data_IF_159272339666
#
_entry.id   IF_159272339666
#
_cell.length_a   1.000
_cell.length_b   1.000
_cell.length_c   1.000
_cell.angle_alpha   90.00
_cell.angle_beta   90.00
_cell.angle_gamma   90.00
#
_symmetry.space_group_name_H-M   'P 1'
#
loop_
_entity.id
_entity.type
_entity.pdbx_description
1 polymer ?
#
# COMPACT_ATOMS: atom_id res chain seq x y z
N UNK A 1 14.51 19.97 -8.89
CA UNK A 1 13.93 19.61 -9.94
C UNK A 1 13.69 18.31 -10.01
N UNK A 2 15.10 17.53 -10.02
CA UNK A 2 15.31 15.99 -10.15
C UNK A 2 14.57 15.12 -8.66
N UNK A 3 14.85 15.80 -7.50
CA UNK A 3 14.79 15.25 -6.24
C UNK A 3 12.91 14.81 -6.02
N UNK A 4 12.03 16.41 -6.90
CA UNK A 4 10.88 16.08 -6.44
C UNK A 4 9.81 15.26 -7.80
N UNK A 5 10.63 15.01 -9.19
CA UNK A 5 10.00 14.15 -9.78
C UNK A 5 10.40 12.36 -9.23
N UNK A 6 11.40 12.69 -8.65
CA UNK A 6 11.81 11.25 -7.99
C UNK A 6 11.35 10.22 -6.68
N UNK A 7 10.80 11.53 -6.23
CA UNK A 7 9.94 11.09 -5.15
C UNK A 7 8.31 11.00 -5.72
N UNK A 8 7.87 11.40 -6.53
CA UNK A 8 6.63 11.08 -7.03
C UNK A 8 7.00 10.22 -7.70
N UNK A 9 7.93 9.45 -8.58
CA UNK A 9 8.11 8.21 -8.91
C UNK A 9 8.68 7.43 -8.17
N UNK A 10 8.61 7.30 -7.09
CA UNK A 10 8.56 6.48 -5.46
C UNK A 10 7.25 5.98 -5.39
N UNK A 11 6.63 6.93 -5.33
CA UNK A 11 5.17 7.18 -5.03
C UNK A 11 4.32 6.19 -5.58
N UNK A 12 4.44 6.62 -6.52
CA UNK A 12 3.51 6.15 -8.11
C UNK A 12 4.06 4.45 -7.71
N UNK A 13 5.60 4.03 -8.07
CA UNK A 13 5.80 2.63 -7.80
C UNK A 13 5.59 2.08 -6.48
N UNK A 14 5.09 2.41 -5.27
CA UNK A 14 4.26 2.11 -4.31
C UNK A 14 3.05 1.46 -4.73
N UNK A 15 2.48 2.68 -5.23
CA UNK A 15 0.77 2.76 -5.59
C UNK A 15 0.57 1.58 -6.68
N UNK A 16 1.47 1.68 -7.26
CA UNK A 16 2.03 0.30 -8.56
C UNK A 16 1.93 -0.88 -7.98
N UNK A 17 3.11 -1.45 -6.79
CA UNK A 17 3.13 -2.23 -5.91
C UNK A 17 2.14 -2.56 -4.79
N UNK A 18 1.25 -2.24 -5.02
CA UNK A 18 0.31 -2.44 -3.91
C UNK A 18 -0.96 -3.02 -4.93
N UNK A 19 -0.95 -1.98 -5.50
CA UNK A 19 -2.51 -2.62 -6.72
C UNK A 19 -2.11 -3.56 -7.55
N UNK A 20 -0.95 -3.59 -7.77
CA UNK A 20 -0.59 -5.36 -8.36
C UNK A 20 -0.86 -6.61 -8.14
N UNK A 21 -0.50 -6.40 -6.34
CA UNK A 21 -0.65 -7.03 -5.38
C UNK A 21 -2.00 -7.33 -4.58
N UNK A 22 -2.95 -6.54 -4.63
CA UNK A 22 -4.24 -6.38 -4.01
C UNK A 22 -4.87 -6.78 -5.05
N UNK A 23 -4.47 -6.42 -6.12
CA UNK A 23 -5.91 -6.38 -7.28
C UNK A 23 -6.11 -7.93 -7.75
N UNK A 24 -7.13 -8.37 -8.46
CA UNK A 24 -7.12 -9.54 -9.37
C UNK A 24 -6.13 -9.76 -10.21
N UNK A 25 -6.53 -11.07 -10.48
CA UNK A 25 -5.29 -12.02 -11.09
C UNK A 25 -4.38 -12.64 -10.29
N UNK A 26 -2.81 -12.90 -10.59
CA UNK A 26 -1.62 -13.26 -10.45
C UNK A 26 -0.35 -12.32 -10.72
N UNK A 27 -0.19 -11.42 -9.37
CA UNK A 27 0.61 -11.19 -9.39
C UNK A 27 1.94 -11.21 -9.77
N UNK A 28 3.00 -11.01 -11.02
CA UNK A 28 4.23 -10.91 -11.68
C UNK A 28 5.29 -9.45 -11.06
N UNK A 29 6.11 -10.60 -10.51
CA UNK A 29 7.20 -10.16 -9.80
C UNK A 29 8.47 -10.45 -10.37
N UNK A 30 9.41 -9.49 -11.00
CA UNK A 30 10.84 -9.97 -11.64
C UNK A 30 11.78 -9.71 -10.61
N UNK A 31 12.95 -10.54 -10.42
CA UNK A 31 13.59 -10.26 -9.43
C UNK A 31 14.92 -9.08 -9.34
N UNK A 32 14.95 -8.73 -8.08
CA UNK A 32 15.62 -7.65 -7.84
C UNK A 32 14.94 -6.09 -7.90
N UNK A 33 12.95 -6.35 -8.26
CA UNK A 33 12.31 -5.19 -8.05
C UNK A 33 11.50 -5.06 -6.82
N UNK A 34 12.32 -6.15 -5.93
CA UNK A 34 11.60 -6.05 -4.32
C UNK A 34 11.94 -4.34 -3.99
N UNK A 35 13.10 -3.64 -4.51
CA UNK A 35 13.07 -2.75 -4.08
C UNK A 35 13.62 -1.44 -5.28
N UNK A 36 13.90 -0.25 -5.22
CA UNK A 36 13.65 0.43 -6.32
C UNK A 36 14.80 -0.34 -7.56
N UNK A 37 14.26 -0.72 -8.61
CA UNK A 37 14.94 -0.92 -9.84
C UNK A 37 14.70 0.46 -11.29
N UNK A 38 15.79 0.84 -11.73
CA UNK A 38 16.23 1.74 -12.06
C UNK A 38 16.50 1.79 -13.88
N UNK A 39 16.50 0.06 -13.82
CA UNK A 39 17.08 -0.65 -14.95
C UNK A 39 16.08 -0.70 -16.37
N UNK A 40 16.49 -0.37 -17.50
CA UNK A 40 15.59 -0.25 -18.64
C UNK A 40 14.85 -1.68 -18.79
N UNK A 41 14.62 -2.01 -20.09
CA UNK A 41 14.20 -3.54 -19.90
C UNK A 41 15.38 -4.20 -20.58
N UNK A 42 14.87 -5.45 -21.40
CA UNK A 42 15.96 -6.12 -21.97
C UNK A 42 16.99 -5.66 -22.76
N UNK A 43 18.39 -5.67 -22.72
CA UNK A 43 19.07 -6.69 -21.36
C UNK A 43 19.51 -6.41 -20.22
N UNK A 44 19.23 -4.60 -20.10
CA UNK A 44 19.92 -3.89 -19.12
C UNK A 44 19.01 -5.05 -17.61
N UNK A 45 17.73 -5.38 -17.64
CA UNK A 45 16.84 -5.93 -16.66
C UNK A 45 17.98 -7.42 -16.14
N UNK A 46 18.85 -8.25 -17.11
CA UNK A 46 19.40 -9.12 -17.13
C UNK A 46 20.60 -9.47 -15.79
N UNK A 47 21.35 -8.30 -15.35
CA UNK A 47 22.11 -8.26 -14.01
C UNK A 47 21.43 -8.82 -12.93
N UNK A 48 22.61 -9.58 -12.63
CA UNK A 48 22.58 -10.40 -11.34
C UNK A 48 22.33 -9.36 -9.89
N UNK A 49 21.07 -10.40 -9.56
CA UNK A 49 20.60 -9.89 -8.27
C UNK A 49 21.32 -10.37 -6.73
N UNK A 50 21.67 -9.21 -6.38
CA UNK A 50 22.45 -9.46 -4.59
C UNK A 50 21.34 -9.72 -3.86
N UNK A 51 21.01 -11.19 -3.35
CA UNK A 51 19.77 -11.78 -3.08
C UNK A 51 20.24 -11.52 -1.58
N UNK A 52 21.51 -12.09 -1.50
CA UNK A 52 22.00 -11.50 0.24
C UNK A 52 22.01 -10.44 1.11
N UNK A 53 21.93 -9.31 0.41
CA UNK A 53 21.69 -7.99 0.51
C UNK A 53 20.27 -7.49 0.83
N UNK A 54 19.61 -8.20 0.22
CA UNK A 54 18.12 -8.19 0.01
C UNK A 54 17.51 -9.02 1.14
N UNK A 55 17.82 -10.48 1.48
CA UNK A 55 17.63 -11.26 2.57
C UNK A 55 18.09 -10.41 3.82
N UNK A 56 19.11 -9.80 4.02
CA UNK A 56 19.77 -8.93 5.09
C UNK A 56 18.81 -7.99 5.27
N UNK A 57 18.23 -7.12 4.35
CA UNK A 57 17.39 -6.29 4.10
C UNK A 57 15.71 -6.16 4.63
N UNK A 58 15.68 -7.40 4.30
CA UNK A 58 14.47 -7.89 4.88
C UNK A 58 14.24 -8.67 6.25
N UNK A 59 14.89 -9.22 6.63
CA UNK A 59 15.06 -9.70 7.96
C UNK A 59 15.43 -8.10 9.06
N UNK A 60 15.55 -7.34 8.27
CA UNK A 60 16.28 -6.36 9.56
C UNK A 60 14.75 -5.02 9.49
N UNK A 61 13.84 -5.26 8.79
CA UNK A 61 12.38 -4.60 8.54
C UNK A 61 11.51 -4.49 9.42
N UNK A 62 11.65 -5.86 10.35
CA UNK A 62 11.06 -6.08 11.46
C UNK A 62 11.13 -5.40 12.61
N UNK A 63 12.63 -4.97 12.79
CA UNK A 63 12.90 -3.48 13.62
C UNK A 63 13.00 -2.53 13.76
N UNK A 64 12.53 -1.96 12.28
CA UNK A 64 12.86 -0.69 12.11
C UNK A 64 11.05 0.23 12.04
N UNK A 65 10.79 1.38 12.82
CA UNK A 65 9.45 2.02 12.97
C UNK A 65 9.40 1.74 11.70
N UNK A 66 7.86 1.68 10.72
CA UNK A 66 7.65 2.08 9.55
C UNK A 66 7.62 3.51 8.80
N UNK A 67 7.51 4.33 10.12
CA UNK A 67 7.35 5.55 9.73
C UNK A 67 8.76 6.20 9.19
N UNK A 68 10.21 5.52 9.85
CA UNK A 68 10.98 6.05 9.61
C UNK A 68 11.96 5.62 8.18
N UNK A 69 11.02 4.62 7.22
CA UNK A 69 11.57 4.53 6.11
C UNK A 69 11.47 5.55 5.03
N UNK A 70 10.68 6.26 5.48
CA UNK A 70 10.07 7.11 3.91
C UNK A 70 11.48 8.31 4.59
N UNK A 71 12.18 8.54 5.13
CA UNK A 71 13.27 9.70 5.19
C UNK A 71 14.40 9.50 4.64
N UNK A 72 15.19 7.74 4.86
CA UNK A 72 16.16 7.50 3.61
C UNK A 72 15.32 6.39 2.51
N UNK A 73 14.22 6.68 1.63
CA UNK A 73 13.49 6.17 1.25
C UNK A 73 14.34 5.64 -0.09
N UNK A 74 15.86 6.67 -0.95
CA UNK A 74 16.26 6.51 -1.70
C UNK A 74 16.74 4.32 -1.71
N UNK A 75 17.16 4.30 -0.50
CA UNK A 75 17.76 2.60 0.14
C UNK A 75 16.49 1.48 -0.12
N UNK A 76 15.58 2.02 -1.11
CA UNK A 76 14.18 1.08 -1.31
C UNK A 76 13.69 -0.22 0.00
N UNK A 77 14.11 0.30 0.77
CA UNK A 77 13.68 -0.83 2.07
C UNK A 77 11.60 -0.38 2.21
N UNK A 78 11.60 0.77 2.34
CA UNK A 78 10.18 0.98 1.98
C UNK A 78 9.17 0.15 1.13
N UNK A 79 10.32 0.27 0.12
CA UNK A 79 9.44 -0.89 -0.94
C UNK A 79 9.71 -2.13 -0.69
N UNK A 80 10.71 -2.70 -0.27
CA UNK A 80 10.50 -4.19 0.48
C UNK A 80 9.64 -4.61 1.70
N UNK A 81 9.27 -3.25 1.94
CA UNK A 81 8.07 -3.40 3.00
C UNK A 81 7.02 -3.72 2.61
N UNK A 82 6.54 -2.84 1.75
CA UNK A 82 5.21 -2.69 1.27
C UNK A 82 5.00 -4.19 0.29
N UNK A 83 5.71 -4.56 -0.90
CA UNK A 83 6.19 -6.06 -1.36
C UNK A 83 5.80 -6.95 -0.80
N UNK A 84 7.03 -7.30 -0.37
CA UNK A 84 7.02 -8.24 1.39
C UNK A 84 5.70 -8.66 2.19
N UNK A 85 5.31 -7.23 2.85
CA UNK A 85 3.90 -7.88 3.91
C UNK A 85 2.46 -7.77 2.89
N UNK A 86 2.37 -7.66 2.15
CA UNK A 86 1.56 -7.48 1.29
C UNK A 86 1.46 -8.72 0.47
N UNK A 87 2.25 -9.04 0.03
CA UNK A 87 2.82 -10.80 -0.62
C UNK A 87 2.29 -11.57 0.50
N UNK A 88 2.90 -11.30 1.66
CA UNK A 88 2.72 -12.50 3.16
C UNK A 88 1.31 -12.46 3.09
N UNK A 89 -0.17 -11.39 3.33
CA UNK A 89 -0.78 -11.29 3.64
C UNK A 89 -1.80 -12.26 2.34
N UNK A 90 -1.33 -11.57 1.10
CA UNK A 90 -1.95 -12.10 0.00
C UNK A 90 -1.78 -13.59 0.20
N UNK A 91 -0.91 -14.24 0.71
CA UNK A 91 -0.49 -15.73 0.45
C UNK A 91 -1.41 -16.28 1.94
N UNK A 92 -1.73 -15.25 2.91
CA UNK A 92 -2.49 -15.44 3.99
C UNK A 92 -3.92 -15.73 3.75
N UNK A 93 -4.50 -15.18 2.92
CA UNK A 93 -5.57 -15.02 2.61
C UNK A 93 -6.00 -15.48 1.02
N UNK A 94 -5.39 -16.42 0.54
CA UNK A 94 -4.98 -16.97 -0.62
C UNK A 94 -6.73 -17.28 -1.24
N UNK A 95 -7.87 -17.34 -0.91
CA UNK A 95 -9.24 -17.73 -1.22
C UNK A 95 -9.58 -16.13 -1.41
N UNK A 96 -9.31 -15.33 -0.38
CA UNK A 96 -9.78 -13.74 -0.56
C UNK A 96 -9.65 -13.19 -2.18
N UNK A 97 -7.95 -13.42 -2.65
CA UNK A 97 -7.43 -13.06 -3.39
C UNK A 97 -7.52 -13.97 -4.98
N UNK A 98 -8.16 -15.19 -4.69
CA UNK A 98 -7.76 -16.28 -6.22
C UNK A 98 -9.91 -15.61 -6.41
N UNK A 99 -10.70 -15.99 -5.28
CA UNK A 99 -11.86 -15.79 -5.87
C UNK A 99 -13.12 -14.52 -5.31
N UNK A 100 -12.77 -14.20 -4.65
CA UNK A 100 -13.17 -12.81 -3.57
C UNK A 100 -13.57 -11.87 -4.47
N UNK A 101 -14.56 -11.44 -4.30
CA UNK A 101 -15.26 -9.74 -5.04
C UNK A 101 -14.40 -8.80 -5.33
N UNK A 102 -14.69 -8.17 -6.55
CA UNK A 102 -13.87 -6.93 -6.76
C UNK A 102 -14.70 -5.79 -6.47
N UNK A 103 -14.53 -4.93 -5.85
CA UNK A 103 -15.23 -3.84 -5.66
C UNK A 103 -14.62 -2.20 -5.71
N UNK A 104 -14.74 -1.48 -6.91
CA UNK A 104 -14.37 -0.19 -7.21
C UNK A 104 -14.61 0.64 -5.75
N UNK A 105 -14.09 1.20 -4.75
CA UNK A 105 -14.01 2.50 -3.77
C UNK A 105 -14.12 3.97 -4.36
N UNK A 106 -15.28 4.44 -3.90
CA UNK A 106 -15.23 6.19 -4.40
C UNK A 106 -14.73 7.17 -2.90
N UNK A 107 -13.66 7.78 -3.32
CA UNK A 107 -13.90 8.61 -2.16
C UNK A 107 -14.81 9.91 -2.19
N UNK A 108 -14.78 11.21 -1.18
CA UNK A 108 -15.47 11.80 -1.52
C UNK A 108 -14.63 13.44 -0.96
N UNK A 109 -14.93 14.53 -0.96
CA UNK A 109 -13.58 15.74 -0.57
C UNK A 109 -13.01 15.88 -1.49
N UNK A 110 -12.10 17.02 -1.26
CA UNK A 110 -11.40 18.29 -1.44
C UNK A 110 -10.68 17.05 -2.41
N UNK A 111 -9.50 15.58 -2.27
CA UNK A 111 -8.68 14.99 -2.41
C UNK A 111 -9.17 13.57 -3.59
N UNK A 112 -10.53 13.51 -3.47
CA UNK A 112 -11.33 12.68 -4.11
C UNK A 112 -10.68 12.12 -5.42
N UNK A 113 -10.32 12.91 -5.89
CA UNK A 113 -9.78 12.47 -7.54
C UNK A 113 -8.20 12.21 -7.09
N UNK A 114 -7.68 12.30 -6.32
CA UNK A 114 -6.34 11.72 -6.06
C UNK A 114 -5.73 10.22 -5.42
N UNK A 115 -6.87 9.65 -4.84
CA UNK A 115 -6.57 7.92 -4.70
C UNK A 115 -7.69 7.45 -5.92
N UNK A 116 -7.13 6.05 -5.85
CA UNK A 116 -7.16 4.75 -6.12
C UNK A 116 -7.53 3.84 -5.36
N UNK A 117 -9.12 3.06 -4.56
CA UNK A 117 -8.95 2.28 -4.31
C UNK A 117 -9.73 1.58 -4.00
N UNK A 118 -9.80 0.01 -3.55
CA UNK A 118 -10.85 -0.91 -4.28
C UNK A 118 -10.89 -2.43 -3.02
N UNK A 119 -12.25 -2.70 -2.27
CA UNK A 119 -12.20 -3.78 -1.49
C UNK A 119 -12.17 -5.37 -2.37
N UNK A 120 -11.48 -6.00 -1.76
CA UNK A 120 -12.03 -7.45 -1.67
C UNK A 120 -13.05 -8.26 -1.26
N UNK A 121 -13.92 -8.76 -0.98
CA UNK A 121 -14.31 -9.72 -0.07
C UNK A 121 -14.41 -11.48 -0.56
N UNK A 122 -14.51 -12.48 0.86
CA UNK A 122 -14.74 -13.34 0.62
C UNK A 122 -15.64 -13.72 2.21
N UNK A 123 -16.55 -14.16 1.95
CA UNK A 123 -17.46 -14.57 3.07
C UNK A 123 -16.85 -13.51 4.00
N UNK A 124 -16.05 -13.42 5.50
CA UNK A 124 -16.08 -12.99 6.63
C UNK A 124 -14.76 -11.92 5.67
N UNK A 125 -14.22 -12.11 5.05
CA UNK A 125 -12.84 -11.90 4.84
C UNK A 125 -12.67 -10.78 4.30
N UNK A 126 -12.18 -9.22 4.16
CA UNK A 126 -11.82 -8.36 3.51
C UNK A 126 -10.29 -7.81 3.35
N UNK A 127 -10.37 -7.36 2.18
CA UNK A 127 -9.40 -6.32 1.87
C UNK A 127 -9.53 -4.96 1.51
N UNK A 128 -9.10 -3.72 1.84
CA UNK A 128 -8.83 -2.72 1.09
C UNK A 128 -7.66 -2.63 0.76
N UNK A 129 -7.55 -2.08 -0.56
CA UNK A 129 -6.25 -1.44 -0.91
C UNK A 129 -6.82 -0.60 -1.35
N UNK A 130 -5.47 0.98 -0.86
CA UNK A 130 -5.56 2.26 -0.98
C UNK A 130 -4.25 3.11 -1.42
N UNK A 131 -4.54 3.56 -2.81
CA UNK A 131 -3.24 4.41 -3.28
C UNK A 131 -3.68 5.17 -3.99
N UNK A 132 -2.49 6.26 -3.38
CA UNK A 132 -2.52 7.59 -4.33
C UNK A 132 -2.23 7.52 -5.78
N UNK A 133 -2.89 8.94 -6.48
CA UNK A 133 -2.78 8.71 -7.91
C UNK A 133 -2.74 10.64 -7.98
N UNK A 134 -1.49 11.18 -9.03
CA UNK A 134 -1.97 11.99 -9.18
C UNK A 134 -1.00 13.08 -8.44
N UNK A 135 0.15 12.81 -7.80
CA UNK A 135 0.51 13.20 -6.46
C UNK A 135 1.08 14.24 -6.73
N UNK A 136 1.48 15.24 -7.67
CA UNK A 136 2.21 16.45 -7.68
C UNK A 136 1.37 17.55 -7.01
N UNK A 137 -0.19 17.22 -6.81
CA UNK A 137 -1.35 18.15 -6.66
C UNK A 137 -1.23 18.01 -5.09
N UNK A 138 -0.99 16.88 -4.33
CA UNK A 138 -0.96 16.36 -3.26
C UNK A 138 0.08 16.87 -2.48
N UNK A 139 1.43 16.73 -2.12
CA UNK A 139 2.10 16.67 -1.50
C UNK A 139 3.48 17.93 -1.29
N UNK A 140 3.41 18.69 -2.66
CA UNK A 140 4.36 20.07 -2.99
C UNK A 140 5.43 19.13 -2.76
N UNK A 141 6.40 18.13 -3.29
CA UNK A 141 7.72 17.56 -3.17
C UNK A 141 7.13 17.00 -1.81
N UNK A 142 6.62 16.49 -1.11
CA UNK A 142 6.96 15.53 0.12
C UNK A 142 5.63 14.30 0.19
N UNK A 143 6.07 13.24 0.99
CA UNK A 143 5.32 12.08 0.89
C UNK A 143 3.74 12.43 1.29
N UNK A 144 2.94 11.80 0.43
CA UNK A 144 1.49 12.63 0.39
C UNK A 144 0.72 11.62 1.71
N UNK A 145 1.01 11.85 3.38
CA UNK A 145 0.98 11.02 4.19
C UNK A 145 0.20 12.06 5.13
N UNK A 146 -0.70 11.86 5.65
CA UNK A 146 -1.50 12.29 7.47
C UNK A 146 -2.46 13.37 6.81
N UNK A 147 -2.29 14.28 7.04
CA UNK A 147 -3.14 15.75 7.20
C UNK A 147 -3.50 16.50 5.66
N UNK A 148 -2.32 15.92 4.50
CA UNK A 148 -2.32 16.25 3.09
C UNK A 148 -3.79 15.66 2.36
N UNK A 149 -4.18 14.57 3.03
CA UNK A 149 -5.77 14.40 3.02
C UNK A 149 -6.92 14.75 3.28
N UNK A 150 -6.43 15.62 4.62
CA UNK A 150 -7.62 16.80 5.00
C UNK A 150 -8.66 16.13 5.27
N UNK A 151 -10.25 16.58 5.07
CA UNK A 151 -11.36 15.71 5.07
C UNK A 151 -11.87 14.14 4.20
N UNK A 152 -11.22 14.03 3.41
CA UNK A 152 -11.31 12.87 2.43
C UNK A 152 -11.90 11.65 2.85
N UNK A 153 -12.81 11.18 2.55
CA UNK A 153 -13.01 9.90 2.84
C UNK A 153 -13.36 9.15 2.05
N UNK A 154 -12.76 7.86 2.16
CA UNK A 154 -13.43 6.60 1.22
C UNK A 154 -14.47 5.79 1.35
N UNK A 155 -15.77 6.15 0.95
CA UNK A 155 -16.65 5.24 1.37
C UNK A 155 -16.73 3.49 1.10
N UNK A 156 -17.27 3.24 2.29
CA UNK A 156 -16.42 1.51 2.17
C UNK A 156 -18.30 1.11 2.03
N UNK A 157 -18.16 -0.13 1.29
CA UNK A 157 -19.42 -0.76 0.79
C UNK A 157 -20.21 -1.46 2.11
N UNK A 158 -21.51 -1.12 1.90
CA UNK A 158 -22.06 -2.03 3.09
C UNK A 158 -21.65 -3.16 3.71
N UNK A 159 -22.03 -3.52 4.73
CA UNK A 159 -21.70 -4.70 5.72
C UNK A 159 -19.76 -4.75 5.82
N UNK A 160 -19.37 -3.64 5.51
CA UNK A 160 -17.89 -3.43 5.85
C UNK A 160 -17.60 -3.52 7.49
N UNK A 161 -16.68 -4.03 7.82
CA UNK A 161 -16.16 -4.08 9.34
C UNK A 161 -16.10 -2.66 9.77
N UNK A 162 -16.51 -2.33 10.97
CA UNK A 162 -15.99 -0.75 11.72
C UNK A 162 -14.63 -1.16 12.10
N UNK A 163 -13.89 -2.02 12.38
CA UNK A 163 -12.64 -1.95 12.59
C UNK A 163 -11.66 -2.73 11.95
N UNK A 164 -10.56 -2.11 11.53
CA UNK A 164 -9.23 -2.52 10.26
C UNK A 164 -8.27 -2.60 11.03
N UNK A 165 -6.99 -3.17 10.37
CA UNK A 165 -5.82 -3.54 10.95
C UNK A 165 -4.84 -2.89 9.50
N UNK A 166 -4.32 -2.12 9.47
CA UNK A 166 -3.40 -2.01 8.26
C UNK A 166 -2.19 -2.95 8.31
N UNK A 167 -2.38 -3.81 7.08
CA UNK A 167 -1.10 -4.91 6.82
C UNK A 167 0.01 -4.51 6.73
N UNK A 168 0.34 -3.03 6.39
CA UNK A 168 1.63 -2.41 6.15
C UNK A 168 1.77 -1.88 7.36
N UNK A 169 1.47 -1.37 8.07
CA UNK A 169 2.00 -0.52 9.30
C UNK A 169 1.47 -0.89 10.96
N UNK A 170 0.22 -2.21 10.70
CA UNK A 170 0.34 -2.43 11.86
C UNK A 170 -0.92 -1.82 12.41
N UNK A 171 -1.29 -0.44 12.42
CA UNK A 171 -2.16 0.99 12.81
C UNK A 171 -3.41 0.15 13.14
N UNK A 172 -3.94 0.29 13.87
CA UNK A 172 -5.62 0.10 14.08
C UNK A 172 -6.40 1.17 13.90
N UNK A 173 -7.37 1.10 12.77
CA UNK A 173 -8.54 2.10 12.78
C UNK A 173 -10.53 1.94 12.55
N UNK A 174 -10.72 2.77 13.42
CA UNK A 174 -12.03 2.57 13.88
C UNK A 174 -12.81 3.55 12.72
N UNK A 175 -14.10 2.65 11.85
CA UNK A 175 -14.71 3.26 11.25
C UNK A 175 -16.21 3.50 11.41
N UNK A 176 -16.51 4.84 11.30
CA UNK A 176 -18.05 5.09 11.66
C UNK A 176 -18.59 5.58 10.34
N UNK A 177 -20.18 4.99 10.01
CA UNK A 177 -21.10 5.15 9.28
C UNK A 177 -20.39 4.80 7.94
N UNK A 178 -20.04 3.86 7.79
CA UNK A 178 -18.94 3.36 6.08
C UNK A 178 -18.15 4.28 6.01
N UNK A 179 -17.63 5.36 6.38
CA UNK A 179 -16.90 6.08 6.06
C UNK A 179 -15.21 5.93 6.60
N UNK A 180 -14.01 5.64 5.54
CA UNK A 180 -12.79 6.08 6.15
C UNK A 180 -11.99 6.75 6.08
N UNK A 181 -12.01 7.35 6.80
CA UNK A 181 -11.02 9.17 6.75
C UNK A 181 -9.02 8.68 6.08
N UNK A 182 -9.36 9.23 5.10
CA UNK A 182 -8.11 8.61 4.06
C UNK A 182 -7.03 9.54 4.85
N UNK A 183 -6.90 10.51 5.62
CA UNK A 183 -5.61 10.84 6.47
C UNK A 183 -5.44 10.02 7.54
N UNK A 184 -6.62 9.10 7.73
CA UNK A 184 -6.43 7.68 8.67
C UNK A 184 -5.61 6.76 8.29
N UNK A 185 -6.25 6.15 7.04
CA UNK A 185 -5.68 4.96 6.27
C UNK A 185 -4.26 5.51 6.09
N UNK A 186 -3.98 6.94 5.66
CA UNK A 186 -2.76 6.83 5.05
C UNK A 186 -2.06 7.88 5.70
N UNK A 187 -2.07 7.59 7.35
CA UNK A 187 -0.97 8.42 8.31
C UNK A 187 0.20 8.26 8.05
N UNK A 188 1.10 6.97 8.06
CA UNK A 188 2.26 6.64 7.78
C UNK A 188 3.18 6.55 6.94
N UNK A 189 2.13 5.74 5.97
CA UNK A 189 2.66 5.48 4.64
C UNK A 189 1.76 5.94 3.19
N UNK A 190 2.19 6.29 2.22
CA UNK A 190 1.61 6.94 0.96
C UNK A 190 0.58 5.87 0.71
N UNK A 191 0.44 4.64 0.97
CA UNK A 191 -0.41 3.17 0.68
C UNK A 191 -0.78 2.73 1.79
N UNK A 192 -2.32 1.98 1.52
CA UNK A 192 -2.30 1.15 2.85
C UNK A 192 -3.40 -0.07 2.20
N UNK A 193 -3.48 -0.93 2.94
CA UNK A 193 -3.49 -2.30 2.92
C UNK A 193 -4.70 -2.98 4.56
N UNK A 194 -5.28 -2.31 4.05
CA UNK A 194 -6.43 -2.91 5.28
C UNK A 194 -7.04 -4.07 5.66
N UNK A 195 -7.27 -4.79 6.35
CA UNK A 195 -8.27 -5.75 6.79
C UNK A 195 -9.50 -5.95 7.82
N UNK A 196 -9.87 -6.38 7.57
CA UNK A 196 -10.97 -7.04 9.05
C UNK A 196 -9.93 -6.98 10.29
N UNK A 197 -10.21 -6.43 11.16
CA UNK A 197 -9.24 -6.26 12.61
C UNK A 197 -9.52 -7.52 13.54
N UNK A 198 -9.26 -8.73 13.76
CA UNK A 198 -9.86 -9.77 14.41
C UNK A 198 -10.51 -8.81 15.68
N UNK A 199 -11.62 -9.63 15.60
CA UNK A 199 -12.48 -9.33 16.93
C UNK A 199 -12.14 -9.76 18.54
N UNK A 200 -11.90 -9.04 19.19
CA UNK A 200 -11.68 -9.40 20.35
C UNK A 200 -12.80 -10.66 20.99
N UNK A 201 -12.29 -12.38 21.29
CA UNK A 201 -12.92 -12.81 21.48
C UNK A 201 -13.90 -12.67 22.96
N UNK A 202 -14.71 -12.26 22.83
CA UNK A 202 -15.98 -12.14 24.03
C UNK A 202 -15.74 -13.67 24.86
#
# INVERSE_FOLDING_TARGET
MHETVALHGAVNALAQTLLKIAGPGVPDVYQGTETWSLRLVDPDNRVPVDFDALSKQLSGLDHVPVASLLGPWPDGRVKLLVTSRALRFRRQQAELFASGSYTPLHASGRMDGHVVAFARRAGDAWAVAVAPRLTVGLGRGRWPVGEVWGRSVLRLPDGAPERWSNVLTGEELSVSGGGLPLARALATLPVALLTAAAGEPG
#
